data_IF_489340237474
#
_entry.id   IF_489340237474
#
_cell.length_a   1.000
_cell.length_b   1.000
_cell.length_c   1.000
_cell.angle_alpha   90.00
_cell.angle_beta   90.00
_cell.angle_gamma   90.00
#
_symmetry.space_group_name_H-M   'P 1'
#
loop_
_entity.id
_entity.type
_entity.pdbx_description
1 polymer ?
#
# COMPACT_ATOMS: atom_id res chain seq x y z
N UNK A 1 -34.41 11.76 -68.26
CA UNK A 1 -33.35 11.01 -67.37
C UNK A 1 -33.07 12.37 -66.61
N UNK A 2 -33.16 12.08 -65.35
CA UNK A 2 -32.47 13.71 -63.97
C UNK A 2 -32.15 12.54 -63.01
N UNK A 3 -30.53 12.65 -63.19
CA UNK A 3 -29.31 11.96 -62.42
C UNK A 3 -29.84 12.40 -61.07
N UNK A 4 -30.18 11.75 -60.11
CA UNK A 4 -30.34 12.06 -58.11
C UNK A 4 -28.80 12.03 -57.89
N UNK A 5 -28.34 12.97 -57.91
CA UNK A 5 -27.11 13.85 -57.18
C UNK A 5 -27.16 13.08 -55.60
N UNK A 6 -26.10 12.17 -55.13
CA UNK A 6 -26.38 11.59 -53.75
C UNK A 6 -25.48 12.92 -52.87
N UNK A 7 -25.85 13.44 -51.88
CA UNK A 7 -25.26 14.26 -51.26
C UNK A 7 -24.47 13.67 -50.39
N UNK A 8 -23.33 13.35 -50.24
CA UNK A 8 -22.70 12.34 -49.38
C UNK A 8 -21.89 13.42 -48.06
N UNK A 9 -22.87 13.84 -47.80
CA UNK A 9 -22.49 14.21 -46.39
C UNK A 9 -21.86 13.20 -45.19
N UNK A 10 -20.49 12.92 -45.37
CA UNK A 10 -19.71 12.67 -44.09
C UNK A 10 -20.03 13.32 -43.20
N UNK A 11 -20.42 12.89 -41.24
CA UNK A 11 -20.45 14.06 -40.71
C UNK A 11 -18.48 14.84 -40.33
N UNK A 12 -18.32 15.82 -41.01
CA UNK A 12 -17.30 16.51 -40.70
C UNK A 12 -17.07 16.68 -38.83
N UNK A 13 -16.22 15.53 -38.50
CA UNK A 13 -16.27 16.04 -37.04
C UNK A 13 -15.39 16.85 -36.80
N UNK A 14 -15.94 18.17 -35.99
CA UNK A 14 -14.55 19.19 -35.88
C UNK A 14 -13.80 19.07 -34.95
N UNK A 15 -12.48 19.21 -35.41
CA UNK A 15 -11.26 19.22 -35.16
C UNK A 15 -10.71 19.32 -33.74
N UNK A 16 -11.66 20.29 -32.97
CA UNK A 16 -12.00 20.31 -31.32
C UNK A 16 -12.23 19.12 -30.70
N UNK A 17 -12.71 18.56 -31.02
CA UNK A 17 -14.18 17.31 -30.50
C UNK A 17 -12.75 16.21 -30.29
N UNK A 18 -12.39 16.05 -31.46
CA UNK A 18 -11.23 14.79 -31.36
C UNK A 18 -10.15 15.20 -30.28
N UNK A 19 -9.34 16.40 -30.14
CA UNK A 19 -8.26 17.11 -29.36
C UNK A 19 -8.66 16.76 -28.00
N UNK A 20 -9.74 16.89 -27.90
CA UNK A 20 -10.62 17.17 -26.61
C UNK A 20 -10.51 16.07 -25.78
N UNK A 21 -11.27 14.55 -26.68
CA UNK A 21 -11.58 13.44 -26.18
C UNK A 21 -10.61 12.94 -26.08
N UNK A 22 -9.52 12.97 -26.80
CA UNK A 22 -7.78 12.46 -26.50
C UNK A 22 -7.09 13.07 -25.17
N UNK A 23 -7.26 14.32 -25.06
CA UNK A 23 -6.82 14.70 -23.87
C UNK A 23 -7.23 14.39 -22.61
N UNK A 24 -8.58 14.41 -22.72
CA UNK A 24 -10.07 13.75 -21.41
C UNK A 24 -9.49 12.27 -21.26
N UNK A 25 -9.32 11.74 -22.45
CA UNK A 25 -8.62 10.08 -22.31
C UNK A 25 -7.66 9.86 -21.36
N UNK A 26 -6.39 10.27 -21.78
CA UNK A 26 -5.13 10.73 -21.42
C UNK A 26 -5.41 10.98 -19.74
N UNK A 27 -6.11 11.91 -19.41
CA UNK A 27 -6.00 12.35 -18.06
C UNK A 27 -6.94 11.09 -17.14
N UNK A 28 -7.66 10.84 -17.73
CA UNK A 28 -8.60 9.56 -17.05
C UNK A 28 -7.65 8.32 -17.31
N UNK A 29 -7.02 7.37 -17.92
CA UNK A 29 -5.95 6.64 -18.22
C UNK A 29 -4.39 6.77 -16.97
N UNK A 30 -3.95 8.31 -16.58
CA UNK A 30 -3.54 8.91 -15.79
C UNK A 30 -3.81 8.41 -14.23
N UNK A 31 -5.41 8.65 -13.86
CA UNK A 31 -5.95 8.93 -12.41
C UNK A 31 -6.22 6.76 -12.54
N UNK A 32 -6.59 6.26 -13.29
CA UNK A 32 -6.76 4.69 -13.32
C UNK A 32 -5.28 4.08 -13.32
N UNK A 33 -4.05 4.33 -14.31
CA UNK A 33 -3.29 3.77 -13.79
C UNK A 33 -2.52 4.06 -12.76
N UNK A 34 -2.83 5.70 -11.26
CA UNK A 34 -2.07 5.34 -10.45
C UNK A 34 -2.91 4.70 -9.33
N UNK A 35 -4.43 4.64 -9.66
CA UNK A 35 -5.22 3.73 -8.91
C UNK A 35 -4.84 2.41 -8.55
N UNK A 36 -4.67 1.46 -9.84
CA UNK A 36 -4.31 0.14 -10.28
C UNK A 36 -2.79 0.44 -9.34
N UNK A 37 -1.95 0.70 -9.70
CA UNK A 37 -0.04 1.33 -9.16
C UNK A 37 -0.49 1.09 -7.71
N UNK A 38 -1.42 1.52 -7.14
CA UNK A 38 -1.57 1.66 -5.11
C UNK A 38 -2.21 0.67 -5.23
N UNK A 39 -3.04 0.20 -6.13
CA UNK A 39 -3.91 -1.24 -5.08
C UNK A 39 -2.81 -2.68 -5.95
N UNK A 40 -1.64 -3.05 -6.69
CA UNK A 40 -1.02 -3.85 -6.84
C UNK A 40 -0.07 -3.59 -5.19
N UNK A 41 0.71 -2.49 -5.24
CA UNK A 41 1.60 -2.03 -4.13
C UNK A 41 1.05 -2.55 -3.07
N UNK A 42 -0.32 -2.19 -2.55
CA UNK A 42 -0.96 -2.54 -1.21
C UNK A 42 -1.03 -3.95 -0.98
N UNK A 43 -1.68 -4.99 -2.14
CA UNK A 43 -1.71 -6.31 -2.30
C UNK A 43 -0.41 -7.02 -1.79
N UNK A 44 0.67 -6.44 -2.58
CA UNK A 44 2.36 -6.97 -1.74
C UNK A 44 1.87 -6.82 -0.66
N UNK A 45 2.13 -5.41 -0.33
CA UNK A 45 2.27 -4.99 1.08
C UNK A 45 1.55 -5.64 1.96
N UNK A 46 -0.01 -6.01 1.64
CA UNK A 46 -0.73 -6.71 2.59
C UNK A 46 0.19 -8.04 3.09
N UNK A 47 0.77 -8.80 2.05
CA UNK A 47 0.95 -10.19 1.94
C UNK A 47 2.33 -10.46 3.12
N UNK A 48 3.46 -9.66 2.68
CA UNK A 48 4.47 -9.05 3.01
C UNK A 48 4.50 -8.86 4.85
N UNK A 49 3.40 -7.93 4.87
CA UNK A 49 2.86 -7.32 6.62
C UNK A 49 2.57 -8.61 7.33
N UNK A 50 1.39 -9.32 6.54
CA UNK A 50 1.10 -10.91 7.19
C UNK A 50 2.19 -11.54 7.35
N UNK A 51 3.24 -11.94 6.54
CA UNK A 51 4.36 -12.62 6.77
C UNK A 51 5.20 -11.97 7.81
N UNK A 52 4.88 -10.66 7.96
CA UNK A 52 5.96 -9.81 9.40
C UNK A 52 5.45 -10.07 10.49
N UNK A 53 4.07 -10.33 10.67
CA UNK A 53 3.26 -9.96 11.94
C UNK A 53 3.60 -11.31 12.52
N UNK A 54 3.28 -12.47 11.42
CA UNK A 54 4.02 -13.95 11.89
C UNK A 54 4.87 -14.03 12.55
N UNK A 55 5.89 -13.50 11.75
CA UNK A 55 7.26 -13.81 11.91
C UNK A 55 8.09 -13.26 13.42
N UNK A 56 7.07 -12.25 13.97
CA UNK A 56 7.38 -11.01 14.98
C UNK A 56 6.41 -12.07 15.96
N UNK A 57 5.91 -12.89 16.05
CA UNK A 57 4.82 -12.97 16.82
C UNK A 57 5.44 -14.59 17.35
N UNK A 58 6.37 -15.03 16.55
CA UNK A 58 7.22 -16.52 16.83
C UNK A 58 8.92 -15.49 16.65
N UNK A 59 9.50 -14.82 17.62
CA UNK A 59 10.32 -13.76 17.11
C UNK A 59 11.30 -14.57 16.95
N UNK A 60 11.86 -15.00 18.39
CA UNK A 60 13.02 -16.36 19.05
C UNK A 60 13.36 -17.36 17.29
N UNK A 61 11.99 -17.68 16.80
CA UNK A 61 12.24 -19.18 16.02
C UNK A 61 12.62 -18.03 13.98
N UNK A 62 11.96 -17.54 13.91
CA UNK A 62 11.59 -16.76 12.46
C UNK A 62 12.25 -15.41 12.65
N UNK A 63 13.26 -14.89 13.49
CA UNK A 63 13.57 -13.47 13.41
C UNK A 63 14.24 -13.29 12.28
N UNK A 64 15.12 -14.49 11.28
CA UNK A 64 15.56 -13.92 10.12
C UNK A 64 15.03 -13.66 8.96
N UNK A 65 13.68 -14.49 9.35
CA UNK A 65 12.53 -14.02 8.07
C UNK A 65 12.07 -12.92 8.29
N UNK A 66 11.76 -12.07 9.62
CA UNK A 66 11.29 -10.85 10.12
C UNK A 66 12.51 -9.86 10.07
N UNK A 67 13.50 -9.93 9.53
CA UNK A 67 14.46 -9.22 9.36
C UNK A 67 14.71 -8.80 8.27
N UNK A 68 14.50 -10.44 7.26
CA UNK A 68 14.67 -9.98 5.97
C UNK A 68 13.15 -9.31 4.79
N UNK A 69 12.30 -10.07 5.28
CA UNK A 69 10.65 -9.30 4.73
C UNK A 69 10.91 -7.94 5.41
N UNK A 70 11.02 -7.93 6.62
CA UNK A 70 11.20 -6.32 6.94
C UNK A 70 11.55 -5.35 6.22
N UNK A 71 12.97 -5.61 5.48
CA UNK A 71 13.56 -4.71 5.03
C UNK A 71 13.38 -4.65 3.41
N UNK A 72 12.78 -6.11 2.63
CA UNK A 72 11.86 -6.38 1.30
C UNK A 72 10.70 -5.07 1.91
N UNK A 73 9.95 -4.96 2.37
CA UNK A 73 8.68 -4.49 2.44
C UNK A 73 9.26 -3.01 2.29
N UNK A 74 10.11 -2.43 2.71
CA UNK A 74 10.50 -1.13 2.11
C UNK A 74 10.40 -0.37 0.58
N UNK A 75 10.74 -1.37 -0.16
CA UNK A 75 10.57 -1.07 -1.79
C UNK A 75 9.07 -1.10 -2.02
N UNK A 76 8.32 -2.08 -2.26
CA UNK A 76 6.81 -1.55 -1.86
C UNK A 76 6.16 -0.70 -1.51
N UNK A 77 6.55 -0.48 -0.13
CA UNK A 77 5.84 1.16 0.91
C UNK A 77 6.35 1.94 -0.03
N UNK A 78 7.66 2.50 -0.78
CA UNK A 78 8.10 3.51 -1.30
C UNK A 78 7.03 3.59 -2.91
N UNK A 79 6.82 2.72 -3.26
CA UNK A 79 5.50 2.77 -4.52
C UNK A 79 4.24 3.35 -3.75
N UNK A 80 3.36 2.23 -3.00
CA UNK A 80 2.49 2.64 -1.88
C UNK A 80 2.64 4.23 -1.81
N UNK A 81 3.79 4.97 -0.74
CA UNK A 81 3.52 6.26 -0.24
C UNK A 81 3.73 6.91 -1.63
N UNK A 82 4.49 6.60 -2.86
CA UNK A 82 4.88 7.94 -4.12
C UNK A 82 3.68 7.39 -4.21
N UNK A 83 2.64 6.97 -4.99
CA UNK A 83 1.46 6.50 -5.49
C UNK A 83 0.33 7.38 -5.17
N UNK A 84 0.54 7.13 -3.57
CA UNK A 84 -0.60 8.06 -3.25
C UNK A 84 -0.47 9.74 -2.81
N UNK A 85 0.97 9.86 -2.68
CA UNK A 85 1.18 11.05 -2.39
C UNK A 85 1.29 11.90 -3.68
N UNK A 86 1.41 11.24 -4.93
CA UNK A 86 0.72 11.92 -6.11
C UNK A 86 -0.59 12.20 -6.06
N UNK A 87 -1.09 11.19 -5.74
CA UNK A 87 -2.69 11.36 -6.03
C UNK A 87 -3.30 12.45 -5.42
N UNK A 88 -2.75 12.42 -3.70
CA UNK A 88 -2.84 13.61 -3.17
C UNK A 88 -2.59 15.09 -3.65
N UNK A 89 -1.58 15.31 -3.98
CA UNK A 89 -0.75 16.57 -4.29
C UNK A 89 -1.49 16.68 -6.12
N UNK A 90 -2.09 15.59 -6.48
CA UNK A 90 -2.73 16.24 -7.91
C UNK A 90 -4.04 16.40 -7.67
N UNK A 91 -4.61 15.78 -6.80
CA UNK A 91 -6.20 16.41 -5.90
C UNK A 91 -5.60 18.21 -5.66
N UNK A 92 -4.76 18.49 -5.00
CA UNK A 92 -4.77 19.70 -3.92
C UNK A 92 -4.20 20.82 -4.61
N UNK A 93 -3.56 20.00 -5.92
CA UNK A 93 -3.38 21.40 -6.94
C UNK A 93 -4.76 21.47 -8.26
N UNK A 94 -5.48 20.97 -7.97
CA UNK A 94 -6.74 21.14 -8.50
C UNK A 94 -6.51 20.47 -9.98
N UNK A 95 -6.02 19.46 -10.41
CA UNK A 95 -6.01 18.65 -11.13
C UNK A 95 -7.12 18.10 -11.84
N UNK A 96 -7.99 18.90 -12.82
CA UNK A 96 -9.35 18.15 -13.11
C UNK A 96 -9.72 16.66 -13.17
N UNK A 97 -8.60 16.21 -13.65
CA UNK A 97 -9.60 14.46 -13.13
C UNK A 97 -9.12 14.07 -11.85
N UNK A 98 -8.24 14.30 -10.98
CA UNK A 98 -8.12 13.92 -9.97
C UNK A 98 -9.27 14.52 -8.91
N UNK A 99 -9.70 15.43 -9.29
CA UNK A 99 -10.71 16.32 -8.76
C UNK A 99 -11.94 15.72 -9.05
N UNK A 100 -12.33 15.47 -9.90
CA UNK A 100 -13.27 14.74 -10.70
C UNK A 100 -13.72 13.44 -9.77
N UNK A 101 -12.55 12.81 -9.68
CA UNK A 101 -12.74 11.45 -8.74
C UNK A 101 -12.94 11.46 -7.39
N UNK A 102 -13.11 12.63 -7.23
CA UNK A 102 -13.41 12.99 -5.89
C UNK A 102 -12.50 12.66 -4.81
N UNK A 103 -12.83 13.37 -3.61
CA UNK A 103 -11.75 13.88 -2.56
C UNK A 103 -11.55 12.62 -2.06
N UNK A 104 -9.97 12.31 -1.50
CA UNK A 104 -10.05 11.36 -0.45
C UNK A 104 -10.25 11.10 0.68
N UNK A 105 -10.81 10.07 1.34
CA UNK A 105 -11.65 9.28 2.32
C UNK A 105 -11.41 10.61 3.29
N UNK A 106 -12.29 10.99 4.14
CA UNK A 106 -11.95 11.93 5.09
C UNK A 106 -11.34 11.38 6.48
N UNK A 107 -12.21 10.11 6.62
CA UNK A 107 -11.37 9.66 7.95
C UNK A 107 -10.11 9.25 7.88
N UNK A 108 -9.73 8.55 6.47
CA UNK A 108 -8.25 7.95 5.99
C UNK A 108 -7.64 9.52 6.00
N UNK A 109 -7.85 10.81 5.94
CA UNK A 109 -7.22 12.07 5.65
C UNK A 109 -6.68 11.94 6.90
N UNK A 110 -7.19 11.84 8.28
CA UNK A 110 -6.54 12.03 9.56
C UNK A 110 -5.50 11.28 10.07
N UNK A 111 -6.11 9.84 9.34
CA UNK A 111 -5.64 8.75 10.03
C UNK A 111 -4.10 8.80 9.25
N UNK A 112 -4.15 8.67 7.98
CA UNK A 112 -2.94 8.35 6.65
C UNK A 112 -1.72 8.79 7.58
N UNK A 113 -1.43 10.33 8.15
CA UNK A 113 0.09 11.01 8.49
C UNK A 113 0.14 10.01 9.49
N UNK A 114 -0.68 10.11 10.26
CA UNK A 114 -0.42 8.97 11.51
C UNK A 114 0.38 7.60 11.43
N UNK A 115 -0.87 6.95 10.19
CA UNK A 115 -0.07 5.96 9.90
C UNK A 115 1.23 6.19 9.31
N UNK A 116 1.48 6.68 7.99
CA UNK A 116 2.89 6.62 7.57
C UNK A 116 3.56 7.16 8.58
N UNK A 117 3.85 8.26 9.31
CA UNK A 117 4.71 8.60 10.53
C UNK A 117 5.26 7.12 11.08
N UNK A 118 4.45 6.75 11.99
CA UNK A 118 4.28 5.26 12.36
C UNK A 118 4.83 3.83 11.67
N UNK A 119 4.27 3.55 10.64
CA UNK A 119 4.92 2.90 9.37
C UNK A 119 6.62 3.33 9.16
N UNK A 120 6.95 4.90 8.96
CA UNK A 120 8.30 4.86 9.28
C UNK A 120 8.90 4.73 10.40
N UNK A 121 8.33 5.07 11.43
CA UNK A 121 9.32 5.13 12.46
C UNK A 121 9.45 3.30 12.97
N UNK A 122 8.19 2.50 12.37
CA UNK A 122 8.60 0.97 12.64
C UNK A 122 9.85 0.34 11.65
N UNK A 123 9.90 0.92 10.17
CA UNK A 123 10.66 0.08 9.16
C UNK A 123 12.46 0.95 9.33
N UNK A 124 12.50 2.28 10.04
CA UNK A 124 13.66 3.03 10.13
C UNK A 124 14.23 2.47 11.04
N UNK A 125 13.40 2.28 12.14
CA UNK A 125 13.40 1.77 13.21
C UNK A 125 14.47 0.71 13.22
N UNK A 126 13.64 -0.45 12.91
CA UNK A 126 13.88 -1.89 12.27
C UNK A 126 15.66 -1.96 11.29
N UNK A 127 15.89 -1.29 10.48
CA UNK A 127 16.78 -1.41 9.44
C UNK A 127 17.70 -0.79 10.25
N UNK A 128 17.80 0.43 11.93
CA UNK A 128 18.83 0.69 11.81
C UNK A 128 18.92 -0.47 13.04
N UNK A 129 18.20 -0.97 13.76
CA UNK A 129 18.67 -2.25 14.77
C UNK A 129 19.81 -3.14 13.64
N UNK A 130 19.11 -3.55 12.35
CA UNK A 130 20.41 -4.32 11.08
C UNK A 130 21.48 -3.73 11.27
N UNK A 131 21.70 -2.35 10.94
CA UNK A 131 22.85 -1.38 10.85
C UNK A 131 23.80 -1.52 12.35
N UNK A 132 23.23 -1.36 13.21
CA UNK A 132 23.91 -1.36 14.51
C UNK A 132 24.19 -2.30 15.05
N UNK A 133 23.55 -3.01 15.21
CA UNK A 133 23.45 -4.65 15.52
C UNK A 133 23.32 -4.43 17.45
N UNK A 134 22.88 -5.78 17.91
CA UNK A 134 22.15 -5.60 19.16
C UNK A 134 23.73 -4.69 20.76
N UNK A 135 24.91 -4.96 20.24
CA UNK A 135 25.68 -4.08 21.10
C UNK A 135 25.96 -2.68 21.10
N UNK A 136 24.68 -1.83 19.68
CA UNK A 136 24.54 -0.28 19.71
C UNK A 136 23.39 -0.15 19.35
N UNK A 137 22.44 -1.15 19.95
CA UNK A 137 20.89 -1.12 19.76
C UNK A 137 20.07 0.13 20.31
N UNK A 138 20.60 0.79 21.48
CA UNK A 138 20.57 1.61 22.41
C UNK A 138 18.74 2.06 22.17
N UNK A 139 18.54 3.45 21.80
CA UNK A 139 16.76 3.41 21.80
C UNK A 139 16.22 2.98 20.30
N UNK A 140 16.91 2.54 19.77
CA UNK A 140 15.83 1.94 18.72
C UNK A 140 15.11 0.73 18.91
N UNK A 141 15.66 -0.11 19.87
CA UNK A 141 15.27 -1.22 20.02
C UNK A 141 14.04 -0.64 21.00
N UNK A 142 13.48 -0.25 21.85
CA UNK A 142 12.38 0.14 22.41
C UNK A 142 11.44 0.90 21.52
N UNK A 143 12.29 2.03 20.65
CA UNK A 143 11.51 2.44 19.85
C UNK A 143 10.57 1.49 18.45
N UNK A 144 11.51 0.59 18.02
CA UNK A 144 10.71 -0.47 17.09
C UNK A 144 9.57 -1.17 17.64
N UNK A 145 9.58 -1.79 18.72
CA UNK A 145 8.55 -2.37 19.88
C UNK A 145 7.67 -1.39 20.38
N UNK A 146 7.87 -0.25 20.33
CA UNK A 146 6.84 0.53 21.32
C UNK A 146 5.73 1.04 19.82
N UNK A 147 6.74 1.24 18.37
CA UNK A 147 6.20 1.92 17.19
C UNK A 147 5.02 0.96 16.77
N UNK A 148 5.29 -0.63 16.85
CA UNK A 148 4.50 -1.72 16.51
C UNK A 148 3.68 -1.76 17.05
N UNK A 149 3.79 -1.51 18.62
CA UNK A 149 2.14 -1.06 19.33
C UNK A 149 1.57 -0.18 19.29
N UNK A 150 1.82 0.69 18.18
CA UNK A 150 0.92 1.77 17.80
C UNK A 150 0.76 1.68 16.96
N UNK A 151 1.31 1.16 15.82
CA UNK A 151 1.33 0.55 13.97
C UNK A 151 -0.16 -0.07 14.32
N UNK A 152 0.25 -1.11 15.01
CA UNK A 152 -0.86 -2.42 14.86
C UNK A 152 -2.48 -2.05 14.69
N UNK A 153 -2.52 -1.59 15.82
CA UNK A 153 -4.26 -0.67 15.62
C UNK A 153 -4.58 -0.07 14.40
N UNK A 154 -3.34 0.98 14.14
CA UNK A 154 -3.68 1.62 12.71
C UNK A 154 -3.79 1.00 11.57
N UNK A 155 -2.93 0.19 11.42
CA UNK A 155 -2.70 -0.74 10.28
C UNK A 155 -4.22 -1.78 9.82
N UNK A 156 -3.94 -2.48 11.32
CA UNK A 156 -5.37 -3.01 11.47
C UNK A 156 -6.78 -2.27 11.04
N UNK A 157 -7.18 -1.48 11.23
CA UNK A 157 -8.18 -0.28 10.97
C UNK A 157 -7.84 -0.02 9.47
N UNK A 158 -6.90 0.05 9.04
CA UNK A 158 -6.82 0.76 7.76
C UNK A 158 -6.57 -0.54 6.51
N UNK A 159 -6.37 -1.87 6.93
CA UNK A 159 -6.54 -2.56 6.45
C UNK A 159 -8.29 -3.27 6.24
N UNK A 160 -8.86 -3.19 7.25
CA UNK A 160 -10.30 -3.48 7.80
C UNK A 160 -11.18 -2.36 6.84
N UNK A 161 -10.98 -1.26 6.88
CA UNK A 161 -11.95 -0.29 5.75
C UNK A 161 -11.46 -0.59 4.60
N UNK A 162 -10.31 -1.29 3.62
CA UNK A 162 -10.15 -1.49 2.66
C UNK A 162 -10.16 -2.87 2.18
N UNK A 163 -10.14 -3.82 2.91
CA UNK A 163 -10.20 -5.31 2.51
C UNK A 163 -11.43 -5.74 1.42
N UNK A 164 -12.06 -4.97 1.50
CA UNK A 164 -13.59 -5.52 0.56
C UNK A 164 -13.07 -4.90 -0.96
N UNK A 165 -12.35 -3.63 -0.81
CA UNK A 165 -12.45 -2.65 -2.08
C UNK A 165 -11.43 -3.25 -2.96
N UNK A 166 -9.84 -3.68 -2.50
CA UNK A 166 -8.87 -4.07 -2.99
C UNK A 166 -8.75 -5.25 -3.87
N UNK A 167 -9.34 -5.98 -3.31
CA UNK A 167 -9.39 -7.44 -4.41
C UNK A 167 -10.12 -7.18 -5.58
N UNK A 168 -11.56 -6.44 -5.73
CA UNK A 168 -12.27 -6.64 -6.60
C UNK A 168 -11.22 -5.52 -7.43
N UNK A 169 -10.11 -4.70 -7.26
CA UNK A 169 -9.79 -3.66 -8.06
C UNK A 169 -8.62 -4.88 -8.74
N UNK A 170 -8.02 -5.48 -7.89
CA UNK A 170 -6.78 -6.06 -8.18
C UNK A 170 -7.43 -7.53 -9.71
N UNK A 171 -8.64 -7.87 -9.26
CA UNK A 171 -9.56 -9.06 -9.76
C UNK A 171 -10.09 -8.68 -11.59
N UNK A 172 -10.22 -7.30 -11.41
CA UNK A 172 -10.83 -6.60 -12.55
C UNK A 172 -9.71 -6.18 -13.36
N UNK A 173 -8.33 -6.10 -12.85
CA UNK A 173 -7.23 -5.67 -13.91
C UNK A 173 -6.75 -7.06 -14.22
N UNK A 174 -7.05 -8.26 -14.01
CA UNK A 174 -6.75 -9.65 -14.62
C UNK A 174 -7.90 -10.48 -15.51
N UNK A 175 -8.81 -9.65 -15.40
CA UNK A 175 -10.03 -10.44 -16.06
C UNK A 175 -9.80 -10.43 -17.40
N UNK A 176 -10.37 -10.75 -18.59
CA UNK A 176 -9.86 -10.87 -19.91
C UNK A 176 -10.76 -10.20 -20.59
N UNK A 177 -11.35 -9.33 -19.83
CA UNK A 177 -12.83 -8.37 -20.31
C UNK A 177 -11.93 -6.86 -20.63
N UNK A 178 -10.61 -6.61 -20.01
CA UNK A 178 -9.76 -5.29 -20.03
C UNK A 178 -9.60 -4.52 -21.30
N UNK A 179 -10.68 -3.54 -22.36
CA UNK A 179 -10.64 -3.03 -23.24
C UNK A 179 -8.97 -2.34 -23.92
N UNK A 180 -8.80 -2.43 -25.10
CA UNK A 180 -7.39 -1.75 -25.50
C UNK A 180 -7.00 -0.69 -25.18
N UNK A 181 -7.88 0.47 -24.10
CA UNK A 181 -7.07 0.84 -23.41
C UNK A 181 -6.39 1.00 -21.60
N UNK A 182 -6.59 -0.66 -21.43
CA UNK A 182 -6.08 -0.71 -20.30
C UNK A 182 -4.61 -1.63 -20.31
N UNK A 183 -4.42 -2.48 -21.72
CA UNK A 183 -3.17 -2.13 -22.42
C UNK A 183 -2.15 -1.22 -22.46
N UNK A 184 -2.24 0.20 -22.06
CA UNK A 184 -1.18 0.72 -22.10
C UNK A 184 -1.29 1.56 -20.64
N UNK A 185 0.59 1.37 -20.79
CA UNK A 185 0.68 1.77 -18.90
C UNK A 185 0.68 0.30 -17.95
N UNK A 186 0.49 -0.91 -17.96
CA UNK A 186 0.56 -2.20 -17.50
C UNK A 186 1.53 -2.57 -17.36
N UNK A 187 2.17 -2.60 -18.23
CA UNK A 187 3.69 -3.00 -18.30
C UNK A 187 4.93 -1.66 -17.53
N UNK A 188 4.37 -0.70 -17.26
CA UNK A 188 5.43 0.78 -16.62
C UNK A 188 4.78 0.30 -15.28
N UNK A 189 3.55 -0.15 -15.03
CA UNK A 189 2.76 -0.07 -13.28
C UNK A 189 3.48 -1.41 -13.08
N UNK A 190 3.62 -2.70 -13.70
CA UNK A 190 3.62 -3.78 -13.31
C UNK A 190 5.44 -4.00 -12.80
N UNK A 191 6.39 -2.99 -13.85
CA UNK A 191 7.61 -3.07 -13.88
C UNK A 191 8.17 -2.09 -12.72
N UNK A 192 7.33 -0.92 -12.53
CA UNK A 192 7.15 -0.25 -11.32
C UNK A 192 7.53 -1.23 -10.21
N UNK A 193 6.56 -1.40 -10.27
CA UNK A 193 6.07 -2.54 -8.62
C UNK A 193 7.67 -3.98 -8.46
N UNK A 194 7.90 -4.38 -9.71
CA UNK A 194 8.18 -5.42 -9.66
C UNK A 194 9.58 -4.68 -9.27
N UNK A 195 10.09 -3.77 -9.87
CA UNK A 195 11.40 -3.07 -9.69
C UNK A 195 11.32 -2.71 -8.36
N UNK A 196 10.49 -2.53 -7.86
CA UNK A 196 10.79 -1.87 -6.26
C UNK A 196 10.53 -2.91 -5.31
N UNK A 197 10.24 -4.14 -5.78
CA UNK A 197 10.35 -5.72 -4.93
C UNK A 197 11.65 -5.79 -5.15
N UNK A 198 12.24 -6.24 -6.40
CA UNK A 198 13.41 -6.02 -6.24
C UNK A 198 14.72 -5.68 -5.58
N UNK A 199 14.81 -4.12 -5.95
CA UNK A 199 15.60 -3.09 -5.06
C UNK A 199 15.08 -3.82 -3.68
N UNK A 200 14.00 -3.51 -3.05
CA UNK A 200 13.79 -4.53 -1.47
C UNK A 200 14.33 -5.26 -1.16
N UNK A 201 14.77 -6.45 -2.20
CA UNK A 201 15.07 -7.90 -1.91
C UNK A 201 16.70 -7.53 -2.31
N UNK A 202 17.26 -6.88 -3.19
CA UNK A 202 19.04 -6.71 -2.98
C UNK A 202 19.05 -5.87 -1.70
N UNK A 203 18.16 -4.89 -1.51
CA UNK A 203 18.72 -4.19 0.02
C UNK A 203 18.82 -5.22 0.95
N UNK A 204 17.39 -5.72 1.50
CA UNK A 204 17.63 -7.20 1.89
C UNK A 204 18.68 -8.21 2.14
N UNK A 205 18.92 -8.66 0.91
CA UNK A 205 20.24 -9.63 0.79
C UNK A 205 21.48 -8.68 1.16
N UNK A 206 21.55 -7.50 1.18
CA UNK A 206 22.86 -7.10 1.48
C UNK A 206 22.65 -6.87 2.97
N UNK A 207 22.08 -6.59 3.10
CA UNK A 207 21.43 -6.30 4.97
C UNK A 207 21.37 -7.23 6.01
N UNK A 208 20.96 -8.75 5.52
CA UNK A 208 20.63 -10.09 5.60
C UNK A 208 21.77 -10.15 6.89
N UNK A 209 23.17 -10.42 6.51
CA UNK A 209 24.39 -10.32 7.28
C UNK A 209 24.32 -9.93 8.89
N UNK A 210 23.57 -8.54 8.54
CA UNK A 210 23.67 -7.92 10.40
C UNK A 210 22.20 -8.34 10.75
N UNK A 211 21.54 -9.46 10.35
CA UNK A 211 20.57 -10.37 11.26
C UNK A 211 21.52 -11.24 12.28
N UNK A 212 22.61 -11.94 11.72
CA UNK A 212 23.20 -12.74 12.71
C UNK A 212 24.04 -12.69 14.40
N UNK A 213 24.26 -11.27 14.27
CA UNK A 213 24.14 -11.15 16.12
C UNK A 213 23.01 -11.01 17.07
N UNK A 214 21.90 -10.72 16.10
CA UNK A 214 20.49 -10.67 16.79
C UNK A 214 20.32 -11.74 17.06
N UNK A 215 20.17 -12.85 15.55
CA UNK A 215 20.18 -14.67 16.47
C UNK A 215 20.63 -15.34 16.98
N UNK A 216 21.97 -14.69 17.86
CA UNK A 216 22.49 -15.23 18.89
C UNK A 216 22.12 -14.30 19.89
N UNK A 217 21.71 -13.42 20.04
CA UNK A 217 21.41 -12.71 21.42
C UNK A 217 19.72 -12.83 21.49
N UNK A 218 19.20 -13.54 20.78
CA UNK A 218 17.50 -13.63 20.86
C UNK A 218 17.47 -14.87 22.01
N UNK A 219 18.37 -15.60 21.26
CA UNK A 219 18.86 -16.93 21.65
C UNK A 219 18.88 -17.40 23.38
N UNK A 220 19.84 -16.22 23.93
CA UNK A 220 20.62 -15.98 25.33
C UNK A 220 19.13 -15.24 26.00
N UNK A 221 18.91 -14.16 25.30
CA UNK A 221 17.44 -13.38 26.11
C UNK A 221 15.74 -13.82 26.01
N UNK A 222 15.48 -14.21 27.22
CA UNK A 222 14.34 -14.18 27.68
C UNK A 222 13.57 -13.51 26.97
N UNK A 223 12.66 -13.12 25.97
CA UNK A 223 12.19 -11.78 25.54
C UNK A 223 10.91 -11.96 25.66
N UNK A 224 9.64 -12.08 26.29
CA UNK A 224 8.19 -12.29 25.56
C UNK A 224 7.72 -11.36 24.63
N UNK A 225 7.55 -11.76 23.88
CA UNK A 225 6.83 -9.97 22.71
C UNK A 225 5.67 -9.90 23.25
N UNK A 226 6.13 -8.97 24.29
CA UNK A 226 4.76 -8.36 24.82
C UNK A 226 4.53 -7.10 24.39
N UNK A 227 5.10 -6.41 23.33
CA UNK A 227 4.61 -5.41 22.37
C UNK A 227 3.79 -5.90 21.39
N UNK A 228 3.68 -7.33 20.60
CA UNK A 228 2.77 -7.79 20.06
C UNK A 228 1.88 -7.95 20.31
N UNK A 229 1.77 -9.02 21.50
CA UNK A 229 0.50 -9.09 22.57
C UNK A 229 -0.17 -8.04 22.99
N UNK A 230 0.48 -7.23 23.05
CA UNK A 230 -0.61 -6.15 23.63
C UNK A 230 -0.93 -5.31 22.21
N UNK A 231 -0.38 -4.96 21.24
CA UNK A 231 -0.99 -4.41 20.24
C UNK A 231 -1.58 -5.36 19.27
N UNK A 232 -1.51 -6.64 19.51
CA UNK A 232 -2.93 -7.23 18.94
C UNK A 232 -4.19 -7.10 19.62
N UNK A 233 -4.36 -7.39 21.08
CA UNK A 233 -5.29 -7.10 21.98
C UNK A 233 -5.70 -5.58 21.84
N UNK A 234 -4.67 -4.48 21.57
CA UNK A 234 -5.35 -3.21 21.22
C UNK A 234 -5.74 -3.04 19.58
N UNK A 235 -5.41 -4.03 18.79
CA UNK A 235 -6.18 -3.75 17.73
C UNK A 235 -7.68 -4.54 17.32
N UNK A 236 -7.51 -5.73 17.93
CA UNK A 236 -9.04 -6.67 17.97
C UNK A 236 -10.02 -5.40 18.76
N UNK A 237 -9.37 -4.73 19.80
CA UNK A 237 -9.94 -3.74 20.64
C UNK A 237 -10.81 -2.56 19.87
N UNK A 238 -9.67 -2.24 18.99
CA UNK A 238 -10.09 -0.77 17.87
C UNK A 238 -10.75 -1.02 16.68
N UNK A 239 -11.03 -2.39 16.40
CA UNK A 239 -11.98 -3.32 15.48
C UNK A 239 -13.50 -3.59 15.94
N UNK A 240 -12.83 -3.77 17.12
CA UNK A 240 -14.48 -4.33 18.58
C UNK A 240 -15.25 -2.62 18.19
N UNK A 241 -14.70 -1.65 18.33
CA UNK A 241 -14.93 -0.27 18.73
C UNK A 241 -15.40 0.41 17.43
N UNK A 242 -14.98 0.07 16.07
CA UNK A 242 -14.93 0.68 14.67
C UNK A 242 -16.00 -0.56 14.08
N UNK A 243 -16.28 -1.21 14.46
CA UNK A 243 -17.51 -2.46 13.66
C UNK A 243 -18.62 -1.36 13.59
N UNK A 244 -19.41 -1.17 13.11
CA UNK A 244 -20.91 -1.17 13.18
C UNK A 244 -21.50 -1.41 14.04
N UNK A 245 -21.84 -1.42 15.11
CA UNK A 245 -23.05 -1.95 16.22
C UNK A 245 -24.16 -2.06 15.40
N UNK A 246 -24.68 -2.97 14.44
CA UNK A 246 -26.10 -2.83 13.98
C UNK A 246 -26.55 -3.37 15.38
N UNK A 247 -27.34 -3.02 16.16
CA UNK A 247 -27.93 -3.80 17.31
C UNK A 247 -29.02 -4.28 16.52
N UNK A 248 -28.79 -5.32 16.64
CA UNK A 248 -29.93 -6.76 16.55
C UNK A 248 -30.71 -6.63 17.94
N UNK A 249 -31.77 -5.56 17.12
CA UNK A 249 -33.10 -5.31 18.24
C UNK A 249 -33.72 -4.28 17.45
N UNK A 250 -34.63 -4.88 16.31
CA UNK A 250 -36.12 -4.13 16.54
C UNK A 250 -36.51 -5.56 15.67
N UNK A 251 -37.50 -6.01 16.23
CA UNK A 251 -38.68 -6.85 15.32
C UNK A 251 -38.33 -8.30 15.42
N UNK A 252 -39.17 -8.79 16.34
CA UNK A 252 -40.06 -9.49 16.75
C UNK A 252 -40.49 -10.08 17.77
#
# INVERSE_FOLDING_TARGET
MKSRERDDESPVRPSGQAHTSEYNGDKQSAVDGNERMTALAGAVLLVLILVELVSAAILRTLLSIHVFVGVLLAGPLIVKLGSTGWRFLRYYTGSPAFVRRGPPHLALRVMAPLLIATTLVVIGSGIGLVVTGPRFAGPLLPLHGFSVLVWLPLIAIHVFAHIRRVPRLVTDDWSKTSDKSNASGRGRRLGMNLGALLAGAVAAILLFPGAAPWMVWSQTNETIPAPMIVGLLAAILALLVTRPWRLVGEGR
#
